data_IF_782899899574
#
_entry.id   IF_782899899574
#
_cell.length_a   1.000
_cell.length_b   1.000
_cell.length_c   1.000
_cell.angle_alpha   90.00
_cell.angle_beta   90.00
_cell.angle_gamma   90.00
#
_symmetry.space_group_name_H-M   'P 1'
#
loop_
_entity.id
_entity.type
_entity.pdbx_description
1 polymer ?
#
# COMPACT_ATOMS: atom_id res chain seq x y z
N UNK A 1 17.28 -0.67 -7.72
CA UNK A 1 16.24 -0.46 -6.83
C UNK A 1 14.93 0.18 -7.27
N UNK A 2 14.15 -1.18 -6.79
CA UNK A 2 12.34 -0.95 -6.83
C UNK A 2 12.06 0.42 -5.86
N UNK A 3 11.16 1.28 -6.10
CA UNK A 3 10.07 2.12 -5.70
C UNK A 3 9.01 2.01 -4.96
N UNK A 4 8.28 1.83 -3.98
CA UNK A 4 6.91 1.97 -3.78
C UNK A 4 6.47 3.62 -3.69
N UNK A 5 4.87 3.49 -3.68
CA UNK A 5 4.60 4.64 -3.39
C UNK A 5 3.18 4.30 -2.89
N UNK A 6 2.38 5.15 -2.24
CA UNK A 6 0.76 4.96 -1.77
C UNK A 6 0.12 5.86 -2.49
N UNK A 7 -0.82 5.58 -3.38
CA UNK A 7 -1.49 6.45 -4.41
C UNK A 7 -3.02 6.19 -3.93
N UNK A 8 -4.07 6.87 -3.49
CA UNK A 8 -5.22 7.57 -3.49
C UNK A 8 -5.95 7.49 -4.82
N UNK A 9 -6.85 6.77 -5.10
CA UNK A 9 -8.07 7.01 -6.35
C UNK A 9 -9.54 7.50 -5.26
N UNK A 10 -9.39 9.03 -5.51
CA UNK A 10 -11.34 9.07 -5.12
C UNK A 10 -12.59 8.46 -5.71
N UNK A 11 -13.23 8.10 -5.20
CA UNK A 11 -14.88 7.86 -5.48
C UNK A 11 -15.34 8.65 -6.43
N UNK A 12 -15.45 8.29 -7.79
CA UNK A 12 -16.57 8.59 -8.90
C UNK A 12 -17.52 9.53 -8.17
N UNK A 13 -18.34 8.56 -7.13
CA UNK A 13 -19.29 9.23 -6.32
C UNK A 13 -18.98 10.29 -4.83
N UNK A 14 -19.39 11.47 -5.15
CA UNK A 14 -19.07 12.80 -4.33
C UNK A 14 -19.60 12.21 -3.16
N UNK A 15 -19.14 12.56 -1.77
CA UNK A 15 -19.07 12.28 -0.38
C UNK A 15 -18.56 10.30 0.05
N UNK A 16 -18.40 9.63 -0.97
CA UNK A 16 -17.96 8.78 -1.08
C UNK A 16 -16.56 7.90 -1.00
N UNK A 17 -16.02 7.00 0.09
CA UNK A 17 -15.04 6.69 -0.14
C UNK A 17 -14.62 6.12 -1.33
N UNK A 18 -12.91 6.87 -1.40
CA UNK A 18 -11.96 6.17 -2.49
C UNK A 18 -11.08 5.19 -1.94
N UNK A 19 -10.19 4.66 -2.73
CA UNK A 19 -9.70 3.31 -2.22
C UNK A 19 -8.27 3.58 -1.88
N UNK A 20 -7.19 3.16 -1.85
CA UNK A 20 -5.76 3.45 -1.44
C UNK A 20 -5.34 2.19 -2.02
N UNK A 21 -4.16 2.46 -2.66
CA UNK A 21 -3.29 1.12 -3.14
C UNK A 21 -1.91 1.44 -3.83
N UNK A 22 -1.00 0.60 -3.79
CA UNK A 22 0.33 0.80 -3.68
C UNK A 22 1.03 0.75 -5.40
N UNK A 23 1.84 1.70 -5.63
CA UNK A 23 2.41 1.72 -6.74
C UNK A 23 3.17 1.45 -6.86
N UNK A 24 4.32 0.26 -7.38
CA UNK A 24 5.38 -0.27 -7.56
C UNK A 24 6.14 -0.33 -8.88
N UNK A 25 7.09 0.29 -9.13
CA UNK A 25 8.11 0.86 -9.89
C UNK A 25 9.70 0.55 -10.03
N UNK A 26 9.72 -0.43 -11.29
CA UNK A 26 11.04 -0.90 -11.17
C UNK A 26 11.38 -0.89 -12.39
N UNK A 27 12.50 -0.86 -12.99
CA UNK A 27 12.99 -0.81 -14.55
C UNK A 27 12.05 -0.32 -15.36
N UNK A 28 11.56 0.77 -15.28
CA UNK A 28 10.77 1.76 -15.79
C UNK A 28 8.86 0.74 -16.44
N UNK A 29 8.81 -0.42 -15.38
CA UNK A 29 7.33 -0.62 -15.25
C UNK A 29 7.02 -0.54 -14.13
N UNK A 30 5.79 -0.24 -13.88
CA UNK A 30 4.68 0.22 -13.10
C UNK A 30 3.73 -1.18 -13.38
N UNK A 31 3.25 -1.32 -11.45
CA UNK A 31 2.33 -2.17 -11.31
C UNK A 31 1.60 -1.96 -9.72
N UNK A 32 0.40 -1.69 -9.90
CA UNK A 32 -1.06 -1.74 -8.97
C UNK A 32 -0.71 -2.81 -7.99
N UNK A 33 -1.30 -2.55 -6.85
CA UNK A 33 -1.70 -3.87 -5.80
C UNK A 33 -2.37 -2.89 -5.18
N UNK A 34 -3.89 -3.53 -5.45
CA UNK A 34 -4.94 -2.64 -4.74
C UNK A 34 -4.90 -2.87 -2.82
N UNK A 35 -5.48 -2.52 -2.44
CA UNK A 35 -5.76 -2.73 -1.08
C UNK A 35 -7.70 -2.45 -1.06
N UNK A 36 -8.03 -3.38 0.11
CA UNK A 36 -9.48 -2.96 0.81
C UNK A 36 -9.61 -1.80 1.64
N UNK A 37 -8.68 -1.36 1.72
CA UNK A 37 -8.45 0.16 1.94
C UNK A 37 -9.57 1.46 1.84
N UNK A 38 -10.08 2.08 2.39
CA UNK A 38 -11.11 3.08 1.69
C UNK A 38 -11.02 4.16 2.91
N UNK A 39 -10.95 5.35 1.97
CA UNK A 39 -10.73 6.61 3.12
C UNK A 39 -11.43 7.46 2.27
N UNK A 40 -12.02 8.60 3.18
CA UNK A 40 -12.57 9.75 2.55
C UNK A 40 -11.41 10.91 2.42
N UNK A 41 -11.69 11.80 1.01
CA UNK A 41 -11.02 12.74 0.24
C UNK A 41 -9.91 13.65 1.09
N UNK A 42 -10.80 14.04 2.32
CA UNK A 42 -10.37 14.75 3.62
C UNK A 42 -9.50 13.88 4.65
N UNK A 43 -9.81 12.57 4.81
CA UNK A 43 -8.89 12.06 5.55
C UNK A 43 -7.36 11.32 4.53
N UNK A 44 -6.97 11.68 3.52
CA UNK A 44 -5.82 11.58 3.30
C UNK A 44 -5.41 12.79 2.75
N UNK A 45 -3.59 12.78 3.17
CA UNK A 45 -2.78 13.37 2.82
C UNK A 45 -1.87 13.27 1.56
N UNK A 46 -2.24 13.98 0.73
CA UNK A 46 -1.54 13.46 -0.94
C UNK A 46 0.52 13.91 -0.68
N UNK A 47 0.34 14.78 0.32
CA UNK A 47 1.98 15.21 0.67
C UNK A 47 2.62 14.42 0.89
N UNK A 48 2.10 13.65 2.68
CA UNK A 48 2.81 13.22 3.63
C UNK A 48 2.38 11.42 2.70
N UNK A 49 1.73 11.22 1.66
CA UNK A 49 0.92 10.23 1.41
C UNK A 49 0.42 8.83 2.50
N UNK A 50 -0.21 10.00 3.80
CA UNK A 50 -0.64 9.30 4.73
C UNK A 50 -2.21 9.54 5.21
N UNK A 51 -2.63 9.04 6.31
CA UNK A 51 -4.48 9.02 6.52
C UNK A 51 -4.23 9.75 7.72
N UNK A 52 -4.79 11.17 7.28
CA UNK A 52 -5.09 11.79 8.39
C UNK A 52 -6.27 11.58 9.52
N UNK A 53 -6.03 11.17 10.56
CA UNK A 53 -7.31 10.97 11.87
C UNK A 53 -8.06 11.57 12.25
N UNK A 54 -9.27 11.28 12.06
CA UNK A 54 -10.20 12.18 12.60
C UNK A 54 -11.40 11.60 12.43
N UNK A 55 -12.30 12.49 13.08
CA UNK A 55 -13.78 11.61 12.98
C UNK A 55 -14.89 11.45 14.33
N UNK A 56 -15.22 10.24 14.10
CA UNK A 56 -16.18 9.92 15.77
C UNK A 56 -15.27 8.54 15.80
N UNK A 57 -15.17 8.63 17.32
CA UNK A 57 -14.14 7.64 17.79
C UNK A 57 -14.16 6.30 16.74
N UNK A 58 -15.22 5.47 16.18
CA UNK A 58 -15.31 4.42 15.31
C UNK A 58 -14.40 4.81 14.14
N UNK A 59 -14.59 6.06 13.61
CA UNK A 59 -13.82 6.21 12.22
C UNK A 59 -12.20 6.40 12.88
N UNK A 60 -12.02 6.72 14.15
CA UNK A 60 -10.44 7.31 14.42
C UNK A 60 -9.88 5.78 14.12
N UNK A 61 -10.34 4.23 15.06
CA UNK A 61 -9.95 3.57 14.75
C UNK A 61 -9.73 2.69 13.76
N UNK A 62 -10.93 2.68 12.75
CA UNK A 62 -10.67 2.40 11.26
C UNK A 62 -9.45 3.12 10.69
N UNK A 63 -9.16 4.25 10.71
CA UNK A 63 -8.01 5.28 10.05
C UNK A 63 -6.96 4.47 10.80
N UNK A 64 -6.85 4.26 11.85
CA UNK A 64 -5.77 4.17 12.71
C UNK A 64 -4.78 2.15 12.07
N UNK A 65 -5.94 1.84 12.16
CA UNK A 65 -5.99 0.31 11.79
C UNK A 65 -5.57 0.19 9.99
N UNK A 66 -5.99 1.31 9.39
CA UNK A 66 -5.84 1.70 7.89
C UNK A 66 -4.28 1.78 8.15
N UNK A 67 -3.80 3.02 9.08
CA UNK A 67 -2.38 3.52 8.53
C UNK A 67 -1.35 2.50 9.18
N UNK A 68 -1.49 1.26 9.91
CA UNK A 68 -1.29 0.71 10.40
C UNK A 68 -0.74 -0.60 9.44
N UNK A 69 -2.16 -1.01 8.92
CA UNK A 69 -1.94 -1.90 7.79
C UNK A 69 -0.91 -1.34 6.24
N UNK A 70 -1.21 0.10 5.93
CA UNK A 70 -0.13 0.62 5.21
C UNK A 70 0.88 0.31 5.32
N UNK A 71 1.42 0.89 6.87
CA UNK A 71 2.80 0.69 7.13
C UNK A 71 3.52 -0.75 7.01
N UNK A 72 2.90 -1.56 7.69
CA UNK A 72 3.49 -2.89 7.22
C UNK A 72 3.28 -3.51 5.84
N UNK A 73 2.70 -3.03 5.36
CA UNK A 73 2.78 -3.03 4.06
C UNK A 73 4.31 -3.11 3.30
N UNK A 74 4.34 -1.33 3.48
CA UNK A 74 5.49 -0.87 3.20
C UNK A 74 6.85 -1.31 3.58
N UNK A 75 6.59 -1.67 4.94
CA UNK A 75 7.66 -2.15 5.60
C UNK A 75 8.41 -3.90 4.81
N UNK A 76 7.57 -4.44 4.45
CA UNK A 76 7.29 -6.01 3.85
C UNK A 76 7.74 -5.52 2.34
N UNK A 77 7.10 -4.75 1.63
CA UNK A 77 7.87 -4.15 0.72
C UNK A 77 9.24 -4.07 0.42
N UNK A 78 9.80 -3.40 1.30
CA UNK A 78 11.01 -2.49 1.88
C UNK A 78 11.86 -4.10 1.77
N UNK A 79 11.52 -5.11 2.72
CA UNK A 79 12.23 -6.24 2.59
C UNK A 79 12.38 -7.14 1.69
N UNK A 80 11.29 -7.53 1.12
CA UNK A 80 11.27 -7.88 -0.20
C UNK A 80 12.47 -7.42 -1.65
N UNK A 81 12.24 -5.78 -1.42
CA UNK A 81 12.96 -5.24 -2.32
C UNK A 81 14.40 -5.58 -1.63
N UNK A 82 15.00 -5.32 -0.75
CA UNK A 82 16.56 -5.55 -0.34
C UNK A 82 16.99 -6.68 -0.43
N UNK A 83 15.92 -7.36 -0.44
CA UNK A 83 16.49 -9.39 -0.31
C UNK A 83 16.41 -9.27 -2.09
N UNK A 84 16.03 -8.63 -3.02
CA UNK A 84 16.29 -8.98 -4.23
C UNK A 84 17.22 -8.38 -4.44
N UNK A 85 17.46 -7.19 -4.18
CA UNK A 85 18.82 -6.21 -4.39
C UNK A 85 20.16 -7.06 -3.80
N UNK A 86 19.87 -7.87 -2.33
CA UNK A 86 21.16 -8.46 -2.25
C UNK A 86 21.35 -10.06 -2.97
N UNK A 87 20.44 -10.64 -3.81
CA UNK A 87 20.37 -11.47 -4.38
C UNK A 87 21.40 -11.38 -6.06
N UNK A 88 21.54 -10.36 -5.68
CA UNK A 88 22.45 -9.78 -7.25
C UNK A 88 21.85 -10.57 -8.39
N UNK A 89 20.90 -11.19 -8.78
CA UNK A 89 20.41 -11.59 -9.74
C UNK A 89 19.13 -10.10 -10.19
N UNK A 90 19.15 -10.36 -11.99
CA UNK A 90 18.26 -9.74 -11.90
C UNK A 90 16.60 -9.97 -11.51
N UNK A 91 15.64 -9.49 -11.23
CA UNK A 91 14.38 -9.42 -10.97
C UNK A 91 13.72 -7.95 -11.70
N UNK A 92 12.50 -8.31 -11.74
CA UNK A 92 11.12 -7.57 -12.30
C UNK A 92 10.17 -7.08 -10.97
N UNK A 93 9.42 -5.78 -11.50
CA UNK A 93 7.99 -5.59 -10.42
C UNK A 93 7.13 -6.87 -10.01
N UNK A 94 7.13 -8.13 -11.00
CA UNK A 94 6.44 -9.06 -10.84
C UNK A 94 6.55 -10.14 -9.98
N UNK A 95 7.84 -10.27 -9.94
CA UNK A 95 8.82 -11.38 -8.72
C UNK A 95 8.27 -10.33 -7.19
N UNK A 96 8.45 -9.04 -6.88
CA UNK A 96 7.97 -8.26 -6.31
C UNK A 96 6.51 -8.35 -5.93
N UNK A 97 5.56 -8.25 -6.67
CA UNK A 97 3.81 -8.20 -6.34
C UNK A 97 3.83 -9.52 -5.88
N UNK A 98 4.34 -10.75 -6.61
CA UNK A 98 4.12 -12.02 -6.27
C UNK A 98 4.64 -12.35 -4.85
N UNK A 99 5.86 -12.28 -4.48
CA UNK A 99 6.37 -12.09 -3.08
C UNK A 99 5.55 -11.62 -2.19
N UNK A 100 5.11 -10.30 -2.31
CA UNK A 100 4.41 -9.39 -1.35
C UNK A 100 2.73 -10.51 -1.05
N UNK A 101 2.26 -11.26 -2.73
CA UNK A 101 0.97 -11.81 -2.20
C UNK A 101 1.11 -13.41 -1.83
N UNK A 102 2.18 -13.96 -2.08
CA UNK A 102 2.51 -15.15 -1.66
C UNK A 102 2.85 -15.58 0.36
N UNK A 103 3.85 -14.63 0.71
CA UNK A 103 3.83 -14.65 1.86
C UNK A 103 2.51 -14.02 2.74
N UNK A 104 1.61 -13.59 2.51
CA UNK A 104 0.23 -12.96 2.91
C UNK A 104 -0.78 -14.36 3.21
N UNK A 105 -0.42 -15.77 2.53
CA UNK A 105 -0.95 -16.30 2.97
C UNK A 105 -0.84 -17.79 4.08
N UNK A 106 0.21 -17.52 5.04
CA UNK A 106 0.18 -17.61 5.97
C UNK A 106 0.06 -17.30 7.35
N UNK A 107 -1.30 -17.07 7.53
CA UNK A 107 -2.40 -17.12 8.29
C UNK A 107 -3.83 -17.36 8.28
N UNK A 108 -3.92 -18.52 7.64
CA UNK A 108 -4.98 -19.14 7.82
C UNK A 108 -4.84 -20.99 7.74
N UNK A 109 -4.68 -21.29 9.22
CA UNK A 109 -4.26 -22.28 9.13
C UNK A 109 -5.21 -22.82 11.07
#
# INVERSE_FOLDING_TARGET
>A
MASVRIKFRPSTVEGKEGTLYFQIIHKRVARTVFTDCRVFTSEWDSVSSSVIIGGTDERKTYLEMVASKLKWSMERFTKIIAGREKEKADYTVDDIVSEYRYGGKESVS
#
